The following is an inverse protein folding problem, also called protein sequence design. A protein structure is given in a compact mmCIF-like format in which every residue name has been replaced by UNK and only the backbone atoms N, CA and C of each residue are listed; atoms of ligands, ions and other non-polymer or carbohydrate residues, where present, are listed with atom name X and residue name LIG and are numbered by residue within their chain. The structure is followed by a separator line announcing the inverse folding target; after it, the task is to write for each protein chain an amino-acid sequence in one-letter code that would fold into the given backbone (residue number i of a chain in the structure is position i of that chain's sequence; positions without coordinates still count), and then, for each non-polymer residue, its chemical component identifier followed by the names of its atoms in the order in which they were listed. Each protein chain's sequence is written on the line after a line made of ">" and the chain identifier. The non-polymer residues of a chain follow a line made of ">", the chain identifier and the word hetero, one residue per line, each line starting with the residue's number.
data_IF_657442963064
#
_entry.id   IF_657442963064
#
_cell.length_a   1.000
_cell.length_b   1.000
_cell.length_c   1.000
_cell.angle_alpha   90.00
_cell.angle_beta   90.00
_cell.angle_gamma   90.00
#
_symmetry.space_group_name_H-M   'P 1'
#
loop_
_entity.id
_entity.type
_entity.pdbx_description
1 polymer ?
#
# COMPACT_ATOMS: atom_id res chain seq x y z
N UNK A 1 9.97 -3.94 -9.48
CA UNK A 1 9.20 -4.30 -9.32
C UNK A 1 8.24 -6.06 -9.50
N UNK A 2 8.99 -7.08 -10.22
CA UNK A 2 8.61 -7.99 -10.40
C UNK A 2 8.97 -9.04 -8.66
N UNK A 3 10.19 -8.88 -7.89
CA UNK A 3 10.04 -9.47 -6.43
C UNK A 3 8.92 -9.10 -5.61
N UNK A 4 8.36 -7.63 -5.36
CA UNK A 4 7.59 -7.25 -4.25
C UNK A 4 6.04 -8.14 -4.67
N UNK A 5 6.07 -8.02 -6.18
CA UNK A 5 4.87 -8.33 -6.63
C UNK A 5 4.54 -9.95 -6.26
N UNK A 6 5.65 -10.91 -6.25
CA UNK A 6 5.49 -11.94 -6.10
C UNK A 6 5.34 -12.24 -4.29
N UNK A 7 6.21 -11.26 -3.28
CA UNK A 7 6.28 -11.54 -2.63
C UNK A 7 4.52 -11.28 -1.76
N UNK A 8 4.12 -9.75 -2.43
CA UNK A 8 2.47 -9.88 -1.90
C UNK A 8 1.02 -10.54 -2.46
N UNK A 9 1.75 -11.53 -3.71
CA UNK A 9 1.03 -12.94 -4.24
C UNK A 9 1.15 -14.11 -3.07
N UNK A 10 2.36 -14.42 -2.32
CA UNK A 10 2.76 -15.12 -1.40
C UNK A 10 2.24 -14.64 0.33
N UNK A 11 2.41 -13.59 0.19
CA UNK A 11 1.98 -12.95 1.74
C UNK A 11 -0.27 -13.34 1.57
N UNK A 12 -0.77 -12.75 0.15
CA UNK A 12 -2.27 -13.08 0.60
C UNK A 12 -2.74 -14.67 0.46
N UNK A 13 -1.69 -15.47 -0.34
CA UNK A 13 -2.42 -16.71 -0.12
C UNK A 13 -2.12 -17.73 1.39
N UNK A 14 -1.08 -16.85 2.39
CA UNK A 14 -0.63 -17.74 3.75
C UNK A 14 -1.43 -16.91 4.74
N UNK A 15 -2.35 -15.45 4.30
CA UNK A 15 -3.05 -14.70 4.84
C UNK A 15 -4.38 -15.30 5.69
N UNK A 16 -4.63 -15.73 6.64
CA UNK A 16 -6.21 -16.96 7.12
C UNK A 16 -6.80 -15.87 7.66
N UNK A 17 -6.79 -14.83 7.57
CA UNK A 17 -7.69 -13.00 8.17
C UNK A 17 -8.11 -12.41 7.00
N UNK A 18 -8.78 -11.51 7.17
CA UNK A 18 -9.21 -10.73 5.96
C UNK A 18 -8.51 -9.50 6.10
N UNK A 19 -7.45 -9.45 5.84
CA UNK A 19 -6.33 -7.97 5.98
C UNK A 19 -6.19 -7.61 4.90
N UNK A 20 -6.10 -6.41 4.08
CA UNK A 20 -6.18 -5.75 3.07
C UNK A 20 -5.00 -5.78 2.98
N UNK A 21 -4.05 -6.18 2.01
CA UNK A 21 -2.88 -6.69 1.53
C UNK A 21 -2.92 -5.80 0.32
N UNK A 22 -2.50 -4.58 0.00
CA UNK A 22 -2.00 -3.63 -1.23
C UNK A 22 -0.72 -3.71 -1.95
N UNK A 23 -0.39 -3.89 -2.57
CA UNK A 23 0.62 -2.68 -3.44
C UNK A 23 0.88 -1.83 -3.92
N UNK A 24 1.32 -0.64 -3.57
CA UNK A 24 1.49 0.60 -4.19
C UNK A 24 2.17 0.67 -5.22
N UNK A 25 2.70 0.85 -6.65
CA UNK A 25 3.58 1.28 -7.37
C UNK A 25 3.63 2.66 -8.00
N UNK A 26 4.08 3.32 -7.61
CA UNK A 26 4.73 4.35 -8.20
C UNK A 26 5.74 4.40 -9.55
N UNK A 27 4.46 3.95 -10.74
CA UNK A 27 5.69 4.17 -11.56
C UNK A 27 6.26 5.76 -12.60
N UNK A 28 5.95 6.79 -12.04
CA UNK A 28 6.36 8.15 -12.35
C UNK A 28 7.59 8.32 -11.39
N UNK A 29 7.92 7.34 -10.45
CA UNK A 29 8.78 7.99 -9.53
C UNK A 29 10.03 6.98 -9.54
N UNK A 30 11.38 7.38 -10.24
CA UNK A 30 12.59 6.56 -10.22
C UNK A 30 12.87 6.26 -8.66
N UNK A 31 14.37 5.07 -8.68
CA UNK A 31 14.95 4.91 -7.67
C UNK A 31 15.05 6.22 -6.32
N UNK A 32 15.37 7.38 -6.95
CA UNK A 32 15.45 8.42 -6.14
C UNK A 32 13.80 8.82 -5.85
N UNK A 33 12.86 8.17 -5.80
CA UNK A 33 11.65 8.39 -5.63
C UNK A 33 11.08 9.57 -6.63
N UNK A 34 10.00 10.34 -5.88
CA UNK A 34 8.82 11.15 -6.68
C UNK A 34 9.61 12.66 -6.60
N UNK A 35 9.86 13.11 -7.44
CA UNK A 35 11.09 14.43 -7.99
C UNK A 35 9.96 15.84 -7.68
N UNK A 36 8.70 15.09 -7.81
CA UNK A 36 7.47 16.71 -7.78
C UNK A 36 7.33 17.22 -6.31
N UNK A 37 7.34 18.45 -6.45
CA UNK A 37 7.20 19.40 -5.11
C UNK A 37 6.28 18.56 -4.12
N UNK A 38 5.11 18.49 -4.68
CA UNK A 38 3.87 17.66 -4.32
C UNK A 38 4.01 16.19 -3.96
N UNK A 39 4.98 15.33 -4.68
CA UNK A 39 4.23 14.24 -4.73
C UNK A 39 4.99 13.13 -3.99
N UNK A 40 6.05 13.49 -2.88
CA UNK A 40 6.17 13.44 -1.73
C UNK A 40 4.95 13.30 -0.63
N UNK A 41 4.35 14.72 -0.91
CA UNK A 41 3.14 14.88 0.28
C UNK A 41 1.98 13.99 -0.14
N UNK A 42 2.29 13.27 -1.30
CA UNK A 42 1.05 12.46 -1.81
C UNK A 42 0.74 10.90 -1.60
N UNK A 43 2.42 10.95 -1.40
CA UNK A 43 2.97 9.52 -1.26
C UNK A 43 2.22 9.34 0.45
N UNK A 44 2.76 10.33 1.23
CA UNK A 44 2.81 10.08 2.62
C UNK A 44 0.97 10.48 2.91
N UNK A 45 0.16 11.40 1.72
CA UNK A 45 -1.60 11.14 2.40
C UNK A 45 -1.86 9.91 2.20
N UNK A 46 -1.23 9.11 1.03
CA UNK A 46 -1.92 8.13 0.69
C UNK A 46 -1.39 6.80 2.06
N UNK A 47 -0.30 6.78 2.33
CA UNK A 47 0.17 6.31 3.71
C UNK A 47 -0.84 6.46 4.71
N UNK A 48 -1.42 7.69 5.05
CA UNK A 48 -2.09 7.70 6.23
C UNK A 48 -3.53 7.58 6.15
N UNK A 49 -3.94 8.29 4.68
CA UNK A 49 -5.48 7.68 4.45
C UNK A 49 -5.81 6.02 4.51
N UNK A 50 -4.66 5.03 4.18
CA UNK A 50 -4.83 3.58 4.22
C UNK A 50 -4.35 3.11 5.57
N UNK A 51 -3.82 4.02 6.41
CA UNK A 51 -3.66 3.47 8.05
C UNK A 51 -5.06 3.82 8.65
N UNK A 52 -5.54 5.10 8.36
CA UNK A 52 -6.89 5.61 8.49
C UNK A 52 -8.23 4.47 8.35
N UNK A 53 -8.18 4.32 6.97
CA UNK A 53 -9.02 3.40 6.90
C UNK A 53 -9.18 1.86 7.30
N UNK A 54 -8.02 1.44 7.28
CA UNK A 54 -7.79 0.20 8.49
C UNK A 54 -7.84 0.05 9.58
N UNK A 55 -7.88 1.09 10.42
CA UNK A 55 -7.93 1.33 11.74
C UNK A 55 -9.30 1.75 12.36
N UNK A 56 -9.93 2.54 11.21
CA UNK A 56 -10.74 3.78 12.16
C UNK A 56 -12.56 3.14 10.98
N UNK A 57 -12.03 3.04 9.85
CA UNK A 57 -13.28 2.10 9.10
C UNK A 57 -13.82 1.00 8.82
N UNK A 58 -12.71 0.52 9.15
CA UNK A 58 -13.03 -1.17 9.31
C UNK A 58 -14.04 -2.24 9.58
N UNK A 59 -15.00 -2.59 8.69
CA UNK A 59 -16.35 -3.43 9.63
C UNK A 59 -15.72 -4.54 10.26
N UNK A 60 -16.06 -4.17 11.55
CA UNK A 60 -15.44 -6.11 12.15
C UNK A 60 -16.17 -7.01 11.14
N UNK A 61 -15.38 -8.18 10.55
CA UNK A 61 -16.08 -9.21 10.09
C UNK A 61 -16.89 -9.93 10.72
N UNK A 62 -17.56 -10.62 10.86
CA UNK A 62 -19.12 -11.09 11.52
C UNK A 62 -18.66 -12.30 11.92
#
# INVERSE_FOLDING_TARGET
>A
YWEPAKWVAKLRDHTTEDHLIVLHTNLDAGHSGASGRFEKHRETALEYAFIIDQVLCRPKSS
#
